data_IF_920273533572
#
_entry.id   IF_920273533572
#
_cell.length_a   1.000
_cell.length_b   1.000
_cell.length_c   1.000
_cell.angle_alpha   90.00
_cell.angle_beta   90.00
_cell.angle_gamma   90.00
#
_symmetry.space_group_name_H-M   'P 1'
#
loop_
_entity.id
_entity.type
_entity.pdbx_description
1 polymer ?
#
# COMPACT_ATOMS: atom_id res chain seq x y z
N UNK A 1 42.27 -55.52 38.17
CA UNK A 1 40.66 -55.79 38.07
C UNK A 1 39.65 -54.44 38.60
N UNK A 2 39.41 -53.61 37.13
CA UNK A 2 38.36 -52.43 37.53
C UNK A 2 37.53 -53.05 37.14
N UNK A 3 36.28 -52.25 38.13
CA UNK A 3 34.95 -52.80 38.77
C UNK A 3 34.60 -51.53 36.88
N UNK A 4 33.15 -52.83 37.10
CA UNK A 4 32.17 -52.44 35.81
C UNK A 4 31.13 -51.79 36.39
N UNK A 5 30.28 -50.81 36.27
CA UNK A 5 29.19 -49.84 36.59
C UNK A 5 27.95 -50.91 35.82
N UNK A 6 27.21 -51.12 36.71
CA UNK A 6 25.69 -51.84 36.45
C UNK A 6 24.93 -50.66 35.35
N UNK A 7 23.68 -50.82 34.22
CA UNK A 7 23.11 -50.75 33.51
C UNK A 7 21.76 -49.62 34.42
N UNK A 8 21.26 -48.44 33.60
CA UNK A 8 20.82 -47.83 33.77
C UNK A 8 18.90 -48.26 33.19
N UNK A 9 18.01 -48.35 33.88
CA UNK A 9 16.98 -48.28 33.83
C UNK A 9 16.20 -47.85 33.11
N UNK A 10 15.22 -47.09 31.78
CA UNK A 10 14.28 -47.04 30.82
C UNK A 10 13.56 -45.93 31.73
N UNK A 11 13.51 -44.87 31.36
CA UNK A 11 12.45 -43.70 31.77
C UNK A 11 10.99 -43.60 30.68
N UNK A 12 10.04 -43.35 31.59
CA UNK A 12 8.53 -43.19 31.10
C UNK A 12 8.05 -41.60 30.16
N UNK A 13 7.07 -42.27 29.44
CA UNK A 13 6.96 -41.52 28.32
C UNK A 13 5.58 -40.80 28.89
N UNK A 14 5.64 -39.14 28.76
CA UNK A 14 3.74 -38.76 29.36
C UNK A 14 2.67 -38.71 28.42
N UNK A 15 1.31 -39.32 29.02
CA UNK A 15 0.17 -39.47 28.30
C UNK A 15 -0.28 -38.22 28.31
N UNK A 16 -0.59 -38.16 26.94
CA UNK A 16 -1.65 -36.75 26.89
C UNK A 16 -3.14 -36.47 27.74
N UNK A 17 -3.47 -35.85 28.27
CA UNK A 17 -4.98 -35.69 29.23
C UNK A 17 -5.80 -34.84 28.46
N UNK A 18 -6.92 -35.52 28.38
CA UNK A 18 -8.08 -34.58 27.50
C UNK A 18 -9.03 -33.61 27.90
N UNK A 19 -9.40 -32.60 27.07
CA UNK A 19 -10.51 -31.34 27.85
C UNK A 19 -11.42 -31.00 27.26
N UNK A 20 -12.56 -31.30 27.61
CA UNK A 20 -14.24 -30.59 26.66
C UNK A 20 -14.25 -29.34 27.10
N UNK A 21 -15.58 -29.12 26.59
CA UNK A 21 -15.88 -27.56 25.85
C UNK A 21 -16.67 -26.75 26.60
N UNK A 22 -16.09 -25.46 26.48
CA UNK A 22 -17.47 -24.01 26.01
C UNK A 22 -16.48 -22.92 26.04
N UNK A 23 -17.20 -22.07 25.40
CA UNK A 23 -18.26 -21.41 24.98
C UNK A 23 -17.81 -19.84 24.43
N UNK A 24 -18.79 -19.19 23.48
CA UNK A 24 -18.39 -18.07 22.62
C UNK A 24 -19.16 -16.55 22.90
N UNK A 25 -18.21 -15.84 22.96
CA UNK A 25 -18.48 -14.21 21.99
C UNK A 25 -17.50 -13.44 22.35
N UNK A 26 -18.17 -12.35 21.12
CA UNK A 26 -17.04 -12.01 20.39
C UNK A 26 -16.60 -10.55 20.99
N UNK A 27 -14.83 -9.82 20.38
CA UNK A 27 -14.57 -8.79 20.76
C UNK A 27 -14.56 -7.53 19.16
N UNK A 28 -15.54 -7.06 19.46
CA UNK A 28 -16.23 -5.80 18.23
C UNK A 28 -15.36 -5.19 18.61
N UNK A 29 -14.55 -4.28 19.23
CA UNK A 29 -13.92 -3.24 19.48
C UNK A 29 -12.71 -3.37 18.59
N UNK A 30 -11.88 -4.47 18.43
CA UNK A 30 -10.82 -4.36 17.75
C UNK A 30 -10.83 -4.48 16.23
N UNK A 31 -12.07 -5.24 15.39
CA UNK A 31 -12.77 -4.72 14.61
C UNK A 31 -12.63 -3.49 14.00
N UNK A 32 -13.51 -2.40 14.63
CA UNK A 32 -13.36 -0.83 13.85
C UNK A 32 -11.85 -0.21 13.92
N UNK A 33 -11.27 -0.09 14.21
CA UNK A 33 -9.98 0.14 14.26
C UNK A 33 -9.40 -0.06 12.90
N UNK A 34 -9.24 -1.62 12.82
CA UNK A 34 -8.24 -2.42 11.02
C UNK A 34 -9.22 -1.56 10.23
N UNK A 35 -10.70 -1.77 9.98
CA UNK A 35 -11.42 -1.33 8.76
C UNK A 35 -10.51 0.54 8.82
N UNK A 36 -10.44 0.94 9.37
CA UNK A 36 -10.04 2.85 9.37
C UNK A 36 -9.11 2.90 8.80
N UNK A 37 -7.77 1.99 9.01
CA UNK A 37 -6.33 1.88 8.66
C UNK A 37 -7.04 1.43 6.72
N UNK A 38 -7.28 0.29 6.90
CA UNK A 38 -7.64 -0.40 5.25
C UNK A 38 -8.16 0.85 4.31
N UNK A 39 -9.38 1.66 4.79
CA UNK A 39 -9.92 2.39 4.04
C UNK A 39 -9.19 3.54 3.49
N UNK A 40 -8.36 4.11 4.22
CA UNK A 40 -7.31 5.40 4.13
C UNK A 40 -6.15 4.79 2.87
N UNK A 41 -6.17 3.77 2.33
CA UNK A 41 -4.69 3.23 2.00
C UNK A 41 -5.17 2.61 0.65
N UNK A 42 -6.95 2.62 -0.06
CA UNK A 42 -7.35 1.97 -1.23
C UNK A 42 -7.97 3.09 -2.58
N UNK A 43 -7.16 4.41 -1.94
CA UNK A 43 -7.35 5.84 -2.74
C UNK A 43 -5.75 5.90 -3.78
N UNK A 44 -6.02 4.80 -4.57
CA UNK A 44 -5.48 5.13 -6.41
C UNK A 44 -6.58 4.22 -6.85
N UNK A 45 -7.05 5.25 -8.14
CA UNK A 45 -7.93 4.66 -9.12
C UNK A 45 -7.13 3.62 -9.94
N UNK A 46 -7.68 2.81 -10.74
CA UNK A 46 -7.15 1.66 -11.80
C UNK A 46 -7.84 2.63 -13.08
N UNK A 47 -6.89 3.12 -13.74
CA UNK A 47 -6.93 3.68 -15.51
C UNK A 47 -7.69 2.36 -16.18
N UNK A 48 -8.48 2.89 -16.71
CA UNK A 48 -9.07 1.45 -17.99
C UNK A 48 -8.55 2.14 -19.32
N UNK A 49 -7.89 1.42 -19.96
CA UNK A 49 -6.95 2.24 -21.33
C UNK A 49 -8.01 1.85 -22.70
N UNK A 50 -8.27 2.95 -23.60
CA UNK A 50 -8.25 3.06 -24.94
C UNK A 50 -7.68 4.55 -25.26
N UNK A 51 -6.92 4.28 -26.52
CA UNK A 51 -6.30 5.36 -27.29
C UNK A 51 -6.64 5.33 -28.67
N UNK A 52 -6.43 6.33 -29.85
CA UNK A 52 -5.55 7.18 -29.73
C UNK A 52 -6.33 8.87 -30.11
N UNK A 53 -5.65 10.28 -29.34
CA UNK A 53 -4.97 10.96 -30.40
C UNK A 53 -5.01 12.42 -29.25
N UNK A 54 -4.24 13.47 -30.29
CA UNK A 54 -3.92 14.89 -29.90
C UNK A 54 -4.02 15.54 -28.68
N UNK A 55 -2.45 16.06 -28.55
CA UNK A 55 -1.91 16.91 -27.98
C UNK A 55 -2.79 17.83 -26.48
N UNK A 56 -0.79 17.92 -25.91
CA UNK A 56 -0.98 19.08 -24.86
C UNK A 56 -0.48 18.37 -23.62
N UNK A 57 1.02 19.32 -23.33
CA UNK A 57 1.31 19.26 -22.01
C UNK A 57 1.10 19.50 -20.51
N UNK A 58 1.15 18.89 -19.39
CA UNK A 58 0.38 19.21 -18.10
C UNK A 58 1.52 18.86 -16.90
N UNK A 59 1.66 19.41 -16.51
CA UNK A 59 2.88 19.41 -15.16
C UNK A 59 2.29 18.51 -14.17
N UNK A 60 2.80 17.95 -13.11
CA UNK A 60 2.75 17.03 -12.19
C UNK A 60 2.81 17.67 -10.77
N UNK A 61 2.26 18.76 -10.64
CA UNK A 61 2.21 18.90 -8.96
C UNK A 61 1.32 19.42 -8.12
N UNK A 62 1.64 18.99 -6.37
CA UNK A 62 0.52 19.14 -5.43
C UNK A 62 -0.35 17.91 -4.90
N UNK A 63 0.01 17.29 -3.89
CA UNK A 63 -0.93 16.78 -2.81
C UNK A 63 -1.37 17.34 -1.88
N UNK A 64 -2.39 17.67 -1.72
CA UNK A 64 -2.50 18.64 -0.24
C UNK A 64 -3.03 17.68 0.88
N UNK A 65 -2.96 17.56 2.22
CA UNK A 65 -3.38 17.16 2.90
C UNK A 65 -5.12 17.18 3.38
N UNK A 66 -5.67 16.51 3.40
CA UNK A 66 -7.04 16.89 3.62
C UNK A 66 -6.79 16.75 5.42
N UNK A 67 -7.62 17.98 5.79
CA UNK A 67 -7.99 18.49 7.22
C UNK A 67 -9.38 17.98 7.33
N UNK A 68 -9.86 16.95 8.22
CA UNK A 68 -10.94 16.83 9.12
C UNK A 68 -11.18 17.26 10.18
N UNK A 69 -12.13 18.38 9.93
CA UNK A 69 -12.92 18.92 11.43
C UNK A 69 -13.81 18.12 12.48
N UNK A 70 -12.97 18.45 13.43
CA UNK A 70 -14.12 17.48 14.91
C UNK A 70 -14.37 16.42 14.63
N UNK A 71 -13.66 15.72 15.97
CA UNK A 71 -14.21 14.45 16.08
C UNK A 71 -13.13 14.30 17.49
N UNK A 72 -14.36 14.40 18.81
CA UNK A 72 -14.31 14.44 19.91
C UNK A 72 -13.58 13.19 20.18
N UNK A 73 -12.18 12.95 21.25
CA UNK A 73 -12.10 11.92 21.91
C UNK A 73 -12.56 11.65 22.79
N UNK A 74 -12.94 9.94 22.86
CA UNK A 74 -13.80 9.19 24.07
C UNK A 74 -12.74 8.29 24.31
N UNK A 75 -11.80 8.00 25.62
CA UNK A 75 -11.46 7.63 26.11
C UNK A 75 -12.22 7.12 27.10
N UNK A 76 -12.16 5.49 27.53
CA UNK A 76 -13.54 5.14 28.95
C UNK A 76 -13.03 4.83 30.18
N UNK A 77 -13.37 6.22 31.26
CA UNK A 77 -13.59 5.81 32.44
C UNK A 77 -15.08 5.81 32.73
N UNK A 78 -15.49 4.75 33.60
CA UNK A 78 -17.02 4.46 33.96
C UNK A 78 -17.58 5.18 34.79
N UNK A 79 -18.90 5.16 35.04
CA UNK A 79 -19.96 5.28 35.64
C UNK A 79 -20.54 6.82 36.04
N UNK A 80 -22.11 6.60 35.89
CA UNK A 80 -23.23 6.92 36.20
C UNK A 80 -24.05 8.69 35.10
N UNK A 81 -25.03 7.84 34.81
CA UNK A 81 -26.13 8.00 34.51
C UNK A 81 -27.08 9.65 34.41
N UNK A 82 -27.49 10.39 34.15
CA UNK A 82 -28.22 10.67 33.38
C UNK A 82 -28.21 12.65 32.74
N UNK A 83 -28.31 13.45 31.97
CA UNK A 83 -29.71 14.12 32.02
C UNK A 83 -29.47 15.35 30.59
N UNK A 84 -30.78 15.22 30.14
CA UNK A 84 -31.29 16.12 28.94
C UNK A 84 -30.35 16.93 28.25
N UNK A 85 -30.50 17.36 27.02
CA UNK A 85 -30.96 17.81 26.34
C UNK A 85 -31.95 19.36 26.11
N UNK A 86 -30.97 20.70 26.04
CA UNK A 86 -31.64 21.75 25.63
C UNK A 86 -30.56 22.70 24.82
N UNK A 87 -30.91 22.97 23.72
CA UNK A 87 -30.69 24.39 22.63
C UNK A 87 -30.95 25.62 23.37
N UNK A 88 -29.57 25.78 22.84
CA UNK A 88 -29.03 27.47 22.60
C UNK A 88 -28.23 27.62 21.70
N UNK A 89 -28.21 28.95 21.29
CA UNK A 89 -27.78 29.83 19.52
C UNK A 89 -25.60 30.38 19.87
N UNK A 90 -24.85 30.35 18.79
CA UNK A 90 -23.95 29.85 19.18
C UNK A 90 -23.53 31.47 19.63
N UNK A 91 -22.13 31.59 20.89
CA UNK A 91 -21.63 32.29 21.06
C UNK A 91 -19.78 32.15 20.22
N UNK A 92 -19.24 33.12 20.29
CA UNK A 92 -17.93 33.43 19.78
C UNK A 92 -17.24 32.04 20.62
N UNK A 93 -16.49 31.29 20.42
CA UNK A 93 -15.43 30.56 21.03
C UNK A 93 -13.72 31.71 20.61
N UNK A 94 -13.84 32.25 21.40
CA UNK A 94 -12.08 32.39 21.66
C UNK A 94 -11.45 31.26 22.09
N UNK A 95 -10.32 30.84 21.20
CA UNK A 95 -9.56 30.10 20.71
C UNK A 95 -8.81 29.81 22.65
N UNK A 96 -9.10 28.70 23.00
CA UNK A 96 -8.10 27.71 23.80
C UNK A 96 -7.34 27.49 23.47
N UNK A 97 -6.10 27.86 23.23
CA UNK A 97 -4.62 27.47 23.43
C UNK A 97 -3.22 28.49 23.51
N UNK A 98 -3.74 28.77 24.91
CA UNK A 98 -3.04 30.36 25.10
C UNK A 98 -1.61 29.93 25.94
N UNK A 99 -1.70 28.93 26.22
CA UNK A 99 -0.59 28.30 26.73
C UNK A 99 1.22 28.51 26.26
N UNK A 100 0.74 28.69 25.13
CA UNK A 100 2.04 28.86 24.50
C UNK A 100 2.43 30.28 24.05
N UNK A 101 2.15 31.65 24.68
CA UNK A 101 1.85 33.02 24.39
C UNK A 101 2.56 33.29 25.11
N UNK A 102 2.93 33.02 25.81
CA UNK A 102 4.28 33.58 27.02
C UNK A 102 5.80 33.02 26.23
N UNK A 103 5.75 32.48 25.15
CA UNK A 103 7.57 32.13 25.11
C UNK A 103 7.33 32.38 23.07
N UNK A 104 6.53 33.32 22.88
CA UNK A 104 6.94 33.81 21.35
C UNK A 104 7.42 35.33 21.37
N UNK A 105 8.36 35.57 20.74
CA UNK A 105 8.55 36.61 20.10
C UNK A 105 7.82 37.94 19.59
N UNK A 106 8.02 39.40 20.14
CA UNK A 106 6.98 39.97 19.98
C UNK A 106 7.42 40.13 18.48
N UNK A 107 7.88 39.48 17.44
CA UNK A 107 7.82 39.60 15.98
C UNK A 107 7.17 38.49 15.40
N UNK A 108 6.94 37.50 15.90
CA UNK A 108 6.49 36.42 15.79
C UNK A 108 4.79 37.06 16.36
N UNK A 109 4.79 37.33 17.64
CA UNK A 109 2.87 37.82 17.38
C UNK A 109 2.84 39.20 16.45
N UNK A 110 3.32 40.15 16.12
CA UNK A 110 3.33 40.91 15.20
C UNK A 110 3.00 40.55 14.01
N UNK A 111 3.55 39.06 13.35
CA UNK A 111 3.84 38.32 12.34
C UNK A 111 2.51 37.87 12.26
N UNK A 112 1.50 37.41 13.37
CA UNK A 112 0.62 36.44 13.69
C UNK A 112 -0.46 37.77 13.67
N UNK A 113 -0.57 38.49 14.09
CA UNK A 113 -1.52 39.55 14.21
C UNK A 113 -2.15 40.27 13.13
N UNK A 114 -0.57 41.16 12.33
CA UNK A 114 -0.70 41.78 11.38
C UNK A 114 -0.64 41.23 9.77
N UNK A 115 -2.03 40.19 9.29
CA UNK A 115 -2.60 40.00 7.98
C UNK A 115 -2.41 40.95 7.28
N UNK A 116 -2.31 42.28 7.04
CA UNK A 116 -2.14 43.42 5.96
C UNK A 116 -0.90 43.73 6.03
N UNK A 117 0.12 43.59 6.49
CA UNK A 117 1.98 43.75 6.48
C UNK A 117 1.73 42.66 5.00
N UNK A 118 2.84 43.15 3.98
CA UNK A 118 3.71 42.42 3.62
C UNK A 118 4.44 41.93 3.78
N UNK A 119 5.16 40.65 4.27
CA UNK A 119 6.25 39.92 5.12
C UNK A 119 6.90 39.69 3.77
N UNK A 120 8.62 39.67 4.12
CA UNK A 120 9.61 39.27 3.61
C UNK A 120 10.48 38.51 4.53
N UNK A 121 11.55 37.29 3.79
CA UNK A 121 12.23 37.24 4.77
C UNK A 121 13.10 37.99 5.18
N UNK A 122 13.66 38.98 5.06
CA UNK A 122 14.36 40.23 5.08
C UNK A 122 14.16 40.54 6.69
N UNK A 123 12.52 40.62 6.92
CA UNK A 123 11.76 40.96 8.11
C UNK A 123 11.93 40.12 9.19
N UNK A 124 12.13 39.01 9.22
CA UNK A 124 12.05 38.26 10.10
C UNK A 124 13.17 37.18 10.49
N UNK A 125 14.95 38.29 9.93
CA UNK A 125 16.34 37.69 9.91
C UNK A 125 16.41 37.61 11.79
N UNK A 126 17.45 36.76 12.37
CA UNK A 126 17.46 36.47 13.80
C UNK A 126 16.58 36.05 14.45
N UNK A 127 15.38 35.42 13.74
CA UNK A 127 14.25 35.28 14.17
C UNK A 127 13.91 33.43 13.69
N UNK A 128 14.33 33.21 12.05
CA UNK A 128 14.38 32.17 11.35
C UNK A 128 13.83 31.17 12.22
N UNK A 129 14.44 30.45 13.01
CA UNK A 129 14.34 28.92 13.48
C UNK A 129 13.41 29.21 14.76
N UNK A 130 12.90 30.50 15.19
CA UNK A 130 11.85 30.20 16.26
C UNK A 130 10.36 30.29 14.98
N UNK A 131 10.26 31.14 13.65
CA UNK A 131 9.42 30.92 12.63
C UNK A 131 9.21 30.00 12.34
N UNK A 132 10.22 29.14 11.79
CA UNK A 132 10.52 27.31 11.82
C UNK A 132 9.77 26.32 12.49
N UNK A 133 9.80 26.56 14.02
CA UNK A 133 9.09 26.07 15.07
C UNK A 133 7.74 26.76 15.10
N UNK A 134 7.25 27.43 14.11
CA UNK A 134 5.86 28.10 14.22
C UNK A 134 4.99 27.78 13.18
N UNK A 135 3.73 26.85 13.31
CA UNK A 135 2.65 26.87 12.37
C UNK A 135 2.67 28.02 11.07
N UNK A 136 2.70 28.97 11.23
CA UNK A 136 2.30 30.12 10.44
C UNK A 136 3.81 30.38 9.33
N UNK A 137 4.57 30.89 10.95
CA UNK A 137 5.96 31.35 10.51
C UNK A 137 6.63 29.84 9.57
N UNK A 138 6.26 28.83 9.57
CA UNK A 138 6.96 27.78 9.06
C UNK A 138 6.60 27.55 7.60
N UNK A 139 5.28 27.82 7.66
CA UNK A 139 4.29 28.16 6.06
C UNK A 139 4.82 29.42 5.15
N UNK A 140 5.03 30.38 5.76
CA UNK A 140 5.55 31.82 5.35
C UNK A 140 6.91 31.61 4.87
N UNK A 141 8.11 31.22 5.41
CA UNK A 141 8.98 30.66 4.83
C UNK A 141 9.31 29.84 4.12
N UNK A 142 8.41 28.47 3.96
CA UNK A 142 8.21 27.43 3.11
C UNK A 142 7.79 28.61 1.59
N UNK A 143 6.87 29.25 1.93
CA UNK A 143 6.22 29.82 0.45
C UNK A 143 7.32 31.29 -0.19
N UNK A 144 8.03 31.80 0.54
CA UNK A 144 9.22 32.33 0.07
C UNK A 144 9.98 32.01 -0.46
N UNK A 145 11.22 30.70 0.02
CA UNK A 145 11.74 30.23 -0.38
C UNK A 145 11.69 29.30 -1.91
N UNK A 146 10.71 29.54 -2.27
CA UNK A 146 10.13 28.93 -3.61
C UNK A 146 10.66 30.40 -4.50
N UNK A 147 10.54 31.44 -4.26
CA UNK A 147 10.79 32.99 -4.89
C UNK A 147 11.88 33.18 -4.87
N UNK A 148 12.62 32.99 -3.35
CA UNK A 148 14.08 34.31 -2.60
C UNK A 148 14.64 34.02 -3.66
N UNK A 149 15.67 35.47 -3.81
CA UNK A 149 16.91 35.39 -4.23
C UNK A 149 17.75 34.42 -3.45
N UNK A 150 18.69 33.81 -4.19
CA UNK A 150 20.39 33.38 -3.69
C UNK A 150 20.80 33.85 -2.02
N UNK A 151 20.87 35.64 -1.90
CA UNK A 151 20.76 36.04 -0.75
C UNK A 151 20.02 35.79 0.23
N UNK A 152 18.84 35.73 0.07
CA UNK A 152 17.98 35.10 0.72
C UNK A 152 17.89 34.11 1.47
N UNK A 153 17.83 33.06 0.39
CA UNK A 153 17.86 31.77 0.89
C UNK A 153 19.21 31.67 1.95
N UNK A 154 20.39 32.29 1.54
CA UNK A 154 21.70 31.73 2.71
C UNK A 154 21.33 32.52 3.79
N UNK A 155 20.74 33.98 3.90
CA UNK A 155 20.35 34.30 5.32
C UNK A 155 19.11 33.30 6.21
N UNK A 156 18.51 32.62 5.34
CA UNK A 156 17.44 31.56 6.24
C UNK A 156 18.52 30.61 6.14
N UNK A 157 19.67 29.97 5.71
CA UNK A 157 20.63 28.65 5.89
C UNK A 157 21.29 28.97 6.73
N UNK A 158 21.87 30.40 6.78
CA UNK A 158 22.95 30.36 7.80
C UNK A 158 22.24 30.79 9.60
N UNK A 159 20.66 31.28 9.71
CA UNK A 159 20.70 30.55 11.12
C UNK A 159 19.79 29.64 11.27
N UNK A 160 20.06 28.44 10.00
CA UNK A 160 19.69 26.90 10.48
C UNK A 160 20.68 26.43 10.55
N UNK A 161 21.74 26.52 9.97
CA UNK A 161 22.56 25.35 9.53
C UNK A 161 23.89 25.96 10.11
N UNK A 162 24.68 24.79 10.81
CA UNK A 162 24.68 23.63 10.98
C UNK A 162 24.03 23.50 12.34
N UNK A 163 24.13 24.37 13.53
CA UNK A 163 23.52 24.15 15.17
C UNK A 163 21.81 23.97 14.54
N UNK A 164 21.47 24.65 14.23
CA UNK A 164 19.76 23.81 14.45
C UNK A 164 18.84 23.48 13.60
N UNK A 165 20.17 22.71 12.70
CA UNK A 165 19.23 21.67 11.67
C UNK A 165 18.70 20.38 12.44
N UNK A 166 19.45 19.83 13.57
CA UNK A 166 19.07 18.18 14.06
C UNK A 166 17.49 18.79 14.96
N UNK A 167 17.46 19.88 15.18
CA UNK A 167 16.24 20.22 15.88
C UNK A 167 14.99 20.15 14.84
N UNK A 168 15.12 21.33 13.98
CA UNK A 168 13.92 21.17 12.51
C UNK A 168 13.77 20.43 11.60
N UNK A 169 14.81 19.14 11.74
CA UNK A 169 14.47 18.18 10.79
C UNK A 169 13.09 17.16 11.66
N UNK A 170 12.97 17.69 13.00
CA UNK A 170 12.60 16.44 13.90
C UNK A 170 11.07 17.16 14.20
N UNK A 171 10.47 18.39 14.38
CA UNK A 171 9.82 19.34 14.41
C UNK A 171 8.70 19.24 13.70
N UNK A 172 7.65 19.60 14.63
CA UNK A 172 6.35 19.32 13.54
C UNK A 172 6.16 20.27 12.54
N UNK A 173 7.03 21.69 12.23
CA UNK A 173 6.29 22.58 11.30
C UNK A 173 7.82 22.57 10.32
N UNK A 174 9.14 23.08 11.93
CA UNK A 174 10.45 22.88 11.14
C UNK A 174 10.72 21.80 9.74
N UNK A 175 10.28 21.15 9.97
CA UNK A 175 10.62 19.87 9.30
C UNK A 175 10.22 20.32 7.41
N UNK A 176 9.77 21.08 7.05
CA UNK A 176 9.12 21.43 6.04
C UNK A 176 9.84 22.53 5.38
N UNK A 177 10.31 23.60 6.14
CA UNK A 177 11.56 24.49 5.89
C UNK A 177 12.50 23.53 5.58
N UNK A 178 12.69 22.44 6.69
CA UNK A 178 14.60 21.79 6.03
C UNK A 178 13.81 21.13 4.51
N UNK A 179 12.98 20.64 4.17
CA UNK A 179 12.83 20.07 3.02
C UNK A 179 12.80 20.95 2.19
N UNK A 180 12.48 22.29 1.96
CA UNK A 180 12.28 23.26 0.87
C UNK A 180 14.29 24.05 0.81
N UNK A 181 14.20 23.86 1.78
CA UNK A 181 16.18 23.83 1.48
C UNK A 181 16.65 22.74 1.06
N UNK A 182 16.67 21.66 0.95
CA UNK A 182 16.54 20.28 0.04
C UNK A 182 16.22 20.96 -1.48
N UNK A 183 14.86 21.30 -1.55
CA UNK A 183 14.71 21.51 -2.46
C UNK A 183 15.39 22.81 -3.63
N UNK A 184 15.33 23.81 -2.99
CA UNK A 184 15.64 25.17 -3.40
C UNK A 184 17.10 25.65 -3.01
N UNK A 185 17.54 24.87 -2.21
CA UNK A 185 19.43 25.20 -2.09
C UNK A 185 20.04 25.28 -3.14
N UNK A 186 20.91 25.92 -3.11
CA UNK A 186 22.19 25.27 -4.06
C UNK A 186 22.53 24.20 -3.30
N UNK A 187 23.88 23.79 -4.44
CA UNK A 187 24.22 22.19 -3.92
C UNK A 187 25.46 22.29 -3.04
N UNK A 188 25.93 23.30 -2.15
CA UNK A 188 26.60 23.62 -1.20
C UNK A 188 26.03 23.63 -0.46
N UNK A 189 24.80 24.20 0.02
CA UNK A 189 24.02 24.01 0.76
C UNK A 189 23.28 22.89 1.30
N UNK A 190 23.16 22.32 0.16
CA UNK A 190 22.42 20.88 0.13
C UNK A 190 23.45 20.08 0.83
N UNK A 191 24.83 19.61 0.52
CA UNK A 191 25.70 19.22 1.01
C UNK A 191 26.19 19.67 2.56
N UNK A 192 26.30 20.69 2.48
CA UNK A 192 26.70 21.37 3.92
C UNK A 192 25.46 20.56 4.89
N UNK A 193 24.07 20.68 4.67
CA UNK A 193 23.24 20.24 5.40
C UNK A 193 23.23 18.71 5.34
N UNK A 194 23.14 18.21 4.60
CA UNK A 194 23.49 16.55 4.33
C UNK A 194 24.85 15.94 5.26
N UNK A 195 25.36 17.22 5.63
CA UNK A 195 26.81 16.45 6.53
C UNK A 195 26.29 17.04 7.88
N UNK A 196 25.56 17.79 7.86
CA UNK A 196 24.87 17.96 9.23
C UNK A 196 23.96 16.97 10.03
N UNK A 197 23.32 16.03 9.19
CA UNK A 197 22.65 14.97 8.90
C UNK A 197 23.24 13.66 9.41
N UNK A 198 24.54 13.96 9.13
CA UNK A 198 25.27 12.44 9.17
C UNK A 198 26.09 11.91 10.81
N UNK A 199 25.44 10.96 10.64
CA UNK A 199 25.75 10.40 12.44
C UNK A 199 24.51 9.86 12.37
N UNK A 200 23.53 10.37 12.24
CA UNK A 200 21.72 10.64 12.19
C UNK A 200 20.68 10.14 11.81
N UNK A 201 21.57 9.64 11.04
CA UNK A 201 20.37 9.26 9.65
C UNK A 201 19.30 8.05 9.68
N UNK A 202 20.21 7.07 11.05
CA UNK A 202 19.02 5.99 11.36
C UNK A 202 18.42 6.36 12.62
N UNK A 203 18.35 7.50 13.44
CA UNK A 203 17.25 7.88 13.93
C UNK A 203 16.63 9.07 13.78
N UNK A 204 16.72 9.69 12.72
CA UNK A 204 15.87 10.38 12.19
C UNK A 204 15.11 9.94 11.13
N UNK A 205 15.27 8.92 10.76
CA UNK A 205 14.81 7.38 9.84
C UNK A 205 13.66 6.75 10.07
N UNK A 206 13.95 6.76 11.76
CA UNK A 206 13.24 6.20 12.36
C UNK A 206 11.80 6.97 13.11
N UNK A 207 12.30 8.18 12.95
CA UNK A 207 11.25 9.80 13.31
C UNK A 207 10.14 9.80 12.31
N UNK A 208 8.80 10.41 12.94
CA UNK A 208 7.62 10.96 12.02
C UNK A 208 7.87 11.21 11.18
N UNK A 209 8.87 12.94 11.72
CA UNK A 209 9.29 14.20 10.46
C UNK A 209 10.35 13.75 9.74
N UNK A 210 11.50 13.69 10.57
CA UNK A 210 12.88 12.85 10.56
C UNK A 210 12.92 11.92 9.35
N UNK A 211 12.18 11.10 9.30
CA UNK A 211 12.03 10.41 8.06
C UNK A 211 11.77 10.85 6.76
N UNK A 212 10.85 11.91 6.68
CA UNK A 212 10.39 12.79 5.49
C UNK A 212 11.65 13.70 4.79
N UNK A 213 12.18 14.33 5.52
CA UNK A 213 13.58 15.15 5.26
C UNK A 213 14.35 14.16 4.94
N UNK A 214 15.00 12.81 5.64
CA UNK A 214 15.41 12.04 4.96
C UNK A 214 15.44 11.68 3.25
N UNK A 215 14.17 11.03 3.16
CA UNK A 215 13.43 10.67 2.12
C UNK A 215 13.99 12.34 1.29
N UNK A 216 13.52 13.11 1.23
CA UNK A 216 13.60 14.37 0.29
C UNK A 216 15.35 14.56 -0.17
N UNK A 217 16.31 14.89 1.30
CA UNK A 217 17.52 14.86 0.89
C UNK A 217 17.57 13.28 -0.18
N UNK A 218 17.47 12.39 -0.25
CA UNK A 218 18.00 11.21 -0.75
C UNK A 218 17.87 11.98 -2.41
N UNK A 219 16.68 12.60 -2.23
CA UNK A 219 16.00 13.05 -4.35
C UNK A 219 17.19 14.15 -4.53
N UNK A 220 17.70 14.39 -3.42
CA UNK A 220 18.00 16.17 -3.73
C UNK A 220 20.18 16.31 -3.63
N UNK A 221 20.51 15.39 -2.96
CA UNK A 221 21.86 15.35 -3.01
C UNK A 221 22.71 14.54 -3.48
N UNK A 222 23.96 14.64 -3.58
CA UNK A 222 24.81 13.53 -4.71
C UNK A 222 25.14 12.43 -4.12
N UNK A 223 25.19 11.57 -5.16
CA UNK A 223 25.78 10.55 -5.01
C UNK A 223 26.55 9.72 -3.65
N UNK A 224 27.55 10.48 -3.39
CA UNK A 224 27.84 10.33 -2.06
C UNK A 224 27.42 10.08 -1.00
N UNK A 225 27.26 11.88 -0.76
CA UNK A 225 25.93 11.67 0.03
C UNK A 225 24.90 10.68 0.16
N UNK A 226 24.17 10.12 -0.71
CA UNK A 226 23.43 8.91 -0.95
C UNK A 226 24.33 7.82 -0.01
N UNK A 227 25.34 7.44 -0.52
CA UNK A 227 26.00 6.23 -0.42
C UNK A 227 26.69 6.69 1.16
N UNK A 228 26.69 7.70 2.22
CA UNK A 228 27.22 7.73 3.22
C UNK A 228 25.90 7.51 4.16
N UNK A 229 24.52 7.97 3.30
CA UNK A 229 23.29 7.51 3.99
C UNK A 229 22.97 5.90 4.22
N UNK A 230 23.53 5.39 3.09
CA UNK A 230 23.06 3.83 2.95
C UNK A 230 23.80 2.70 3.62
N UNK A 231 25.51 3.86 4.15
CA UNK A 231 26.33 2.88 5.13
C UNK A 231 25.56 3.22 6.26
N UNK A 232 25.09 4.14 6.83
CA UNK A 232 24.83 4.19 8.13
C UNK A 232 23.74 3.51 8.79
N UNK A 233 22.88 3.29 7.51
CA UNK A 233 21.44 2.25 7.53
C UNK A 233 21.49 0.65 6.76
N UNK A 234 23.14 0.13 6.45
CA UNK A 234 22.96 -0.88 5.98
C UNK A 234 22.84 -2.10 6.90
N UNK A 235 23.56 -1.95 8.60
CA UNK A 235 23.61 -2.69 9.78
C UNK A 235 22.35 -2.93 10.60
N UNK A 236 21.19 -1.95 10.05
CA UNK A 236 20.14 -1.70 10.83
C UNK A 236 19.03 -1.53 9.65
N UNK A 237 19.31 -2.21 8.82
CA UNK A 237 18.11 -2.56 7.26
C UNK A 237 16.66 -2.94 7.62
N UNK A 238 16.98 -4.12 8.59
CA UNK A 238 15.88 -5.17 8.58
C UNK A 238 14.70 -4.08 9.65
N UNK A 239 15.04 -3.30 10.44
CA UNK A 239 14.86 -2.64 11.67
C UNK A 239 13.89 -1.72 10.97
N UNK A 240 14.73 -0.97 10.03
CA UNK A 240 13.77 0.33 9.52
C UNK A 240 13.11 -0.41 8.11
N UNK A 241 12.90 -1.79 7.89
CA UNK A 241 12.12 -2.31 7.05
C UNK A 241 10.66 -2.21 7.57
N UNK A 242 10.93 -2.79 8.60
CA UNK A 242 9.95 -3.41 9.98
C UNK A 242 9.30 -1.97 10.37
N UNK A 243 10.25 -0.37 10.06
CA UNK A 243 9.42 0.41 11.07
C UNK A 243 8.65 0.94 10.26
N UNK A 244 7.31 1.79 10.93
CA UNK A 244 6.75 2.67 10.44
C UNK A 244 6.82 3.92 9.51
N UNK A 245 8.02 4.69 9.90
CA UNK A 245 8.82 5.90 9.45
C UNK A 245 9.85 5.34 8.29
N UNK A 246 10.65 4.51 9.07
CA UNK A 246 12.14 3.91 8.06
C UNK A 246 11.98 3.16 7.09
N UNK A 247 10.35 2.43 6.62
CA UNK A 247 10.26 1.68 5.90
C UNK A 247 10.02 2.53 4.38
N UNK A 248 9.63 3.36 4.52
CA UNK A 248 10.08 4.26 3.71
C UNK A 248 11.07 5.08 2.97
N UNK A 249 11.82 5.61 3.98
CA UNK A 249 13.40 5.53 3.45
C UNK A 249 13.96 4.78 2.73
N UNK A 250 14.17 3.62 3.19
CA UNK A 250 14.87 2.70 2.38
C UNK A 250 13.80 2.35 1.09
N UNK A 251 12.23 2.73 0.77
CA UNK A 251 12.14 2.75 -0.19
C UNK A 251 12.60 3.51 -1.38
N UNK A 252 12.97 4.97 -0.46
CA UNK A 252 13.29 5.96 -1.54
C UNK A 252 14.29 5.54 -2.12
N UNK A 253 15.10 4.75 -0.99
CA UNK A 253 17.20 4.73 -1.48
C UNK A 253 16.63 3.53 -2.34
N UNK A 254 15.83 2.08 -2.45
CA UNK A 254 15.83 1.40 -3.66
C UNK A 254 15.04 2.83 -4.87
N UNK A 255 14.55 3.66 -5.11
CA UNK A 255 14.02 4.56 -6.19
C UNK A 255 15.01 5.36 -6.00
N UNK A 256 16.10 5.84 -5.84
CA UNK A 256 17.24 6.84 -5.94
C UNK A 256 18.56 6.51 -6.21
N UNK A 257 18.75 5.56 -5.23
CA UNK A 257 20.19 5.41 -5.41
C UNK A 257 20.32 3.82 -5.87
N UNK A 258 21.87 4.21 -6.93
CA UNK A 258 22.39 3.25 -8.06
C UNK A 258 22.40 1.50 -7.25
N UNK A 259 21.88 0.65 -7.84
CA UNK A 259 21.64 -0.58 -7.56
C UNK A 259 22.94 -1.13 -6.37
N UNK A 260 23.82 -0.72 -7.22
CA UNK A 260 25.69 -1.05 -6.92
C UNK A 260 25.83 -0.71 -5.18
N UNK A 261 25.48 0.52 -4.88
CA UNK A 261 25.81 1.33 -3.69
C UNK A 261 24.57 0.11 -2.68
N UNK A 262 23.55 -0.60 -3.24
CA UNK A 262 22.57 -1.16 -2.49
C UNK A 262 22.70 -2.16 -1.55
N UNK A 263 24.06 -2.34 -0.82
CA UNK A 263 24.40 -3.31 -0.61
C UNK A 263 23.48 -4.48 0.48
N UNK A 264 22.79 -3.30 1.43
CA UNK A 264 21.58 -4.37 2.25
C UNK A 264 20.83 -5.35 2.02
N UNK A 265 20.61 -4.93 0.06
CA UNK A 265 18.99 -5.93 -0.21
C UNK A 265 19.75 -7.53 -0.30
N UNK A 266 21.34 -7.81 0.13
CA UNK A 266 21.63 -8.93 0.66
C UNK A 266 21.54 -9.69 1.68
N UNK A 267 20.82 -8.26 2.57
CA UNK A 267 20.20 -8.70 4.04
C UNK A 267 18.93 -9.49 3.90
N UNK A 268 17.93 -8.95 3.26
CA UNK A 268 17.03 -9.35 2.45
C UNK A 268 16.78 -11.11 2.34
N UNK A 269 18.03 -11.57 2.16
CA UNK A 269 17.91 -13.06 1.57
C UNK A 269 17.63 -13.66 3.61
N UNK A 270 16.96 -15.39 3.09
CA UNK A 270 16.39 -15.86 3.92
C UNK A 270 15.24 -14.96 5.15
N UNK A 271 14.97 -13.89 4.56
CA UNK A 271 14.18 -13.06 5.52
C UNK A 271 12.53 -12.89 4.44
N UNK A 272 12.76 -13.47 3.37
CA UNK A 272 12.06 -13.02 2.05
C UNK A 272 10.20 -13.73 2.72
N UNK A 273 9.89 -14.63 3.19
CA UNK A 273 8.63 -14.92 3.72
C UNK A 273 8.42 -13.70 4.21
N UNK A 274 9.08 -13.93 5.84
CA UNK A 274 8.63 -12.53 6.66
C UNK A 274 8.60 -11.49 6.52
N UNK A 275 9.13 -10.51 5.24
CA UNK A 275 9.28 -9.64 4.95
C UNK A 275 8.17 -9.31 4.10
N UNK A 276 7.46 -10.31 3.52
CA UNK A 276 6.58 -10.46 2.16
C UNK A 276 4.92 -10.40 3.27
N UNK A 277 5.03 -11.25 4.18
CA UNK A 277 4.28 -11.06 5.12
C UNK A 277 3.87 -10.02 6.51
N UNK A 278 4.79 -8.79 6.45
CA UNK A 278 5.03 -7.85 7.04
C UNK A 278 4.11 -6.84 6.32
N UNK A 279 3.47 -6.04 7.13
CA UNK A 279 2.88 -4.76 6.47
C UNK A 279 3.31 -3.92 5.69
N UNK A 280 4.64 -3.72 6.17
CA UNK A 280 5.52 -2.45 5.58
C UNK A 280 6.62 -3.55 4.70
N UNK A 281 7.51 -4.69 4.69
CA UNK A 281 8.43 -5.27 4.27
C UNK A 281 7.58 -5.66 3.19
N UNK A 282 6.46 -6.05 2.55
CA UNK A 282 5.88 -6.19 1.67
C UNK A 282 6.38 -5.53 0.41
N UNK A 283 6.03 -3.63 0.76
CA UNK A 283 6.19 -3.15 -0.10
C UNK A 283 7.43 -2.70 -0.40
N UNK A 284 8.43 -2.72 0.46
CA UNK A 284 10.17 -2.88 0.56
C UNK A 284 10.33 -4.01 -0.69
N UNK A 285 10.25 -4.98 -0.41
CA UNK A 285 10.64 -5.90 -1.63
C UNK A 285 9.72 -6.10 -2.56
N UNK A 286 8.12 -5.52 -2.93
CA UNK A 286 7.91 -4.65 -4.21
C UNK A 286 9.02 -3.99 -5.01
N UNK A 287 9.15 -2.73 -4.20
CA UNK A 287 10.49 -1.84 -4.97
C UNK A 287 11.51 -2.67 -5.42
N UNK A 288 12.16 -3.62 -4.44
CA UNK A 288 13.16 -4.05 -4.95
C UNK A 288 13.01 -4.69 -6.30
N UNK A 289 11.97 -5.81 -6.97
CA UNK A 289 11.83 -6.09 -7.62
C UNK A 289 11.55 -5.32 -9.00
N UNK A 290 10.94 -4.21 -9.01
CA UNK A 290 10.39 -3.12 -9.45
C UNK A 290 11.56 -1.97 -10.00
N UNK A 291 12.37 -2.01 -9.43
CA UNK A 291 13.60 -1.25 -9.25
C UNK A 291 15.17 -1.71 -9.42
N UNK A 292 15.44 -2.91 -8.59
CA UNK A 292 16.69 -3.29 -9.34
C UNK A 292 16.66 -4.22 -10.62
N UNK A 293 17.83 -4.33 -10.82
CA UNK A 293 17.89 -5.40 -11.85
C UNK A 293 17.87 -6.79 -11.00
N UNK A 294 17.66 -7.98 -12.47
CA UNK A 294 16.96 -8.88 -11.94
C UNK A 294 18.37 -9.76 -11.60
N UNK A 295 19.42 -9.44 -11.38
CA UNK A 295 21.10 -10.04 -10.77
C UNK A 295 20.66 -10.11 -9.36
N UNK A 296 20.66 -9.10 -8.83
CA UNK A 296 20.30 -8.59 -7.29
C UNK A 296 19.20 -9.01 -6.92
N UNK A 297 18.06 -9.17 -7.67
CA UNK A 297 16.48 -9.34 -6.73
C UNK A 297 16.21 -11.23 -7.53
N UNK A 298 16.72 -11.73 -8.56
CA UNK A 298 16.89 -13.09 -8.59
C UNK A 298 16.76 -14.59 -7.50
N UNK A 299 17.58 -14.04 -6.80
CA UNK A 299 17.57 -14.90 -5.55
C UNK A 299 16.43 -14.19 -4.24
N UNK A 300 16.25 -13.38 -4.10
CA UNK A 300 15.08 -12.99 -3.58
C UNK A 300 13.84 -13.22 -4.50
N UNK A 301 13.39 -13.53 -5.11
CA UNK A 301 11.94 -14.05 -6.23
C UNK A 301 12.44 -15.93 -5.87
N UNK A 302 13.28 -16.31 -5.93
CA UNK A 302 13.80 -17.69 -5.79
C UNK A 302 13.34 -18.02 -4.42
N UNK A 303 13.53 -17.34 -3.44
CA UNK A 303 13.13 -17.48 -2.32
C UNK A 303 11.46 -17.55 -1.67
N UNK A 304 10.88 -16.01 -2.59
CA UNK A 304 9.67 -15.79 -2.59
C UNK A 304 8.61 -16.95 -3.08
N UNK A 305 8.99 -18.05 -4.12
CA UNK A 305 8.65 -19.18 -4.62
C UNK A 305 8.45 -20.39 -3.96
N UNK A 306 9.44 -20.13 -2.96
CA UNK A 306 9.17 -21.73 -2.13
C UNK A 306 8.29 -21.56 -1.09
N UNK A 307 7.54 -20.09 -0.96
CA UNK A 307 6.90 -20.24 0.05
C UNK A 307 5.48 -19.72 -0.82
N UNK A 308 4.90 -19.77 -2.07
CA UNK A 308 4.18 -18.44 -2.80
C UNK A 308 2.55 -19.57 -2.32
N UNK A 309 2.19 -20.35 -2.09
CA UNK A 309 1.08 -21.07 -1.51
C UNK A 309 0.83 -20.37 -0.04
N UNK A 310 1.92 -20.16 0.91
CA UNK A 310 1.27 -19.63 2.09
C UNK A 310 1.38 -18.30 2.01
N UNK A 311 1.68 -17.26 1.02
CA UNK A 311 1.79 -16.20 0.65
C UNK A 311 0.61 -15.35 -0.08
N UNK A 312 0.11 -16.50 -0.91
CA UNK A 312 -1.04 -16.39 -1.52
C UNK A 312 -2.61 -16.27 -0.61
N UNK A 313 -2.46 -16.82 1.07
CA UNK A 313 -3.73 -16.91 1.63
C UNK A 313 -2.81 -16.41 2.74
N UNK A 314 -2.07 -15.13 2.90
CA UNK A 314 -1.52 -14.04 3.47
C UNK A 314 -2.34 -12.62 3.79
N UNK A 315 -2.62 -12.53 4.86
CA UNK A 315 -3.37 -10.81 4.80
C UNK A 315 -2.57 -9.73 3.92
N UNK A 316 -0.94 -9.89 3.56
CA UNK A 316 -0.14 -8.89 3.22
C UNK A 316 0.68 -9.75 1.82
N UNK A 317 1.07 -11.29 2.13
CA UNK A 317 1.60 -11.60 1.09
C UNK A 317 0.93 -11.81 0.11
N UNK A 318 -0.31 -11.88 -0.25
CA UNK A 318 -1.09 -12.09 -1.33
C UNK A 318 -0.96 -10.72 -2.56
N UNK A 319 -0.67 -9.85 -1.59
CA UNK A 319 -0.28 -8.41 -3.04
C UNK A 319 0.99 -8.52 -3.70
N UNK A 320 2.15 -9.39 -2.73
CA UNK A 320 3.43 -9.44 -3.33
C UNK A 320 3.16 -10.88 -4.27
N UNK A 321 2.44 -11.28 -4.21
CA UNK A 321 2.02 -12.89 -4.91
C UNK A 321 1.13 -11.78 -6.13
N UNK A 322 0.31 -11.03 -6.27
CA UNK A 322 -0.55 -10.48 -7.06
C UNK A 322 0.56 -9.38 -7.81
N UNK A 323 1.19 -8.66 -7.64
CA UNK A 323 2.78 -8.22 -8.09
C UNK A 323 3.53 -9.16 -9.11
N UNK A 324 3.63 -10.71 -8.71
CA UNK A 324 4.62 -11.51 -9.82
C UNK A 324 3.41 -11.48 -10.65
N UNK A 325 2.24 -11.81 -10.53
CA UNK A 325 1.24 -11.86 -11.37
C UNK A 325 0.93 -10.94 -12.46
N UNK A 326 0.92 -9.92 -12.19
CA UNK A 326 1.49 -8.37 -13.32
C UNK A 326 2.38 -8.07 -13.81
N UNK A 327 3.11 -8.02 -13.17
CA UNK A 327 4.95 -7.05 -12.99
C UNK A 327 5.83 -7.94 -13.09
N UNK A 328 5.35 -9.42 -12.82
CA UNK A 328 6.73 -10.13 -12.43
C UNK A 328 7.04 -11.06 -14.82
N UNK A 329 7.61 -11.11 -14.43
CA UNK A 329 8.42 -12.21 -15.64
C UNK A 329 7.16 -13.17 -16.13
N UNK A 330 7.51 -13.46 -17.34
CA UNK A 330 6.53 -14.62 -17.60
C UNK A 330 6.76 -16.34 -16.81
N UNK A 331 8.36 -16.52 -16.41
CA UNK A 331 8.79 -17.68 -15.80
C UNK A 331 8.35 -17.79 -14.35
N UNK A 332 8.03 -16.54 -14.04
CA UNK A 332 7.50 -16.51 -12.75
C UNK A 332 6.41 -16.41 -12.48
N UNK A 333 5.66 -15.70 -12.94
CA UNK A 333 4.03 -15.59 -13.40
C UNK A 333 3.50 -17.31 -13.43
N UNK A 334 3.93 -18.00 -14.59
CA UNK A 334 3.89 -19.37 -14.30
C UNK A 334 4.29 -20.18 -13.87
N UNK A 335 5.07 -20.18 -13.08
CA UNK A 335 5.20 -21.16 -11.35
C UNK A 335 4.14 -20.63 -10.62
N UNK A 336 3.52 -19.38 -10.30
CA UNK A 336 2.76 -18.86 -9.62
C UNK A 336 1.38 -19.37 -10.28
N UNK A 337 0.54 -20.16 -11.41
CA UNK A 337 0.05 -20.70 -11.85
C UNK A 337 0.01 -21.76 -11.72
N UNK A 338 0.99 -22.64 -11.47
CA UNK A 338 1.69 -23.72 -11.74
C UNK A 338 1.45 -24.34 -10.04
N UNK A 339 1.46 -23.23 -9.37
CA UNK A 339 1.14 -23.77 -7.90
C UNK A 339 -0.37 -23.45 -8.02
N UNK A 340 -1.05 -22.44 -8.32
CA UNK A 340 -2.46 -22.51 -8.14
C UNK A 340 -3.38 -23.72 -8.34
N UNK A 341 -2.47 -24.82 -9.70
CA UNK A 341 -3.11 -25.64 -10.50
C UNK A 341 -3.80 -27.05 -9.26
N UNK A 342 -4.87 -27.39 -9.41
CA UNK A 342 -5.59 -28.77 -8.46
C UNK A 342 -5.97 -27.92 -7.27
N UNK A 343 -5.79 -26.32 -6.78
CA UNK A 343 -6.54 -25.85 -6.19
C UNK A 343 -7.54 -24.50 -5.68
N UNK A 344 -8.09 -24.55 -7.22
CA UNK A 344 -8.65 -23.01 -7.69
C UNK A 344 -9.49 -23.15 -6.58
N UNK A 345 -10.39 -23.87 -6.50
CA UNK A 345 -12.19 -24.43 -5.26
C UNK A 345 -11.21 -23.67 -3.62
N UNK A 346 -9.85 -24.61 -3.76
CA UNK A 346 -9.52 -23.45 -2.10
C UNK A 346 -9.49 -22.68 -1.74
N UNK A 347 -8.20 -22.16 -2.70
CA UNK A 347 -7.72 -20.37 -2.82
C UNK A 347 -9.17 -19.49 -3.04
N UNK A 348 -9.70 -19.93 -3.95
CA UNK A 348 -10.71 -19.23 -4.62
C UNK A 348 -12.18 -18.88 -3.09
N UNK A 349 -12.14 -19.99 -1.92
CA UNK A 349 -12.93 -19.33 -1.33
C UNK A 349 -12.27 -18.80 0.21
N UNK A 350 -10.42 -18.59 -0.25
CA UNK A 350 -10.15 -17.94 0.87
C UNK A 350 -9.98 -16.37 0.72
N UNK A 351 -10.42 -15.80 1.75
CA UNK A 351 -10.72 -14.42 1.71
C UNK A 351 -9.21 -13.64 0.99
N UNK A 352 -8.08 -13.81 1.18
CA UNK A 352 -6.99 -13.17 0.83
C UNK A 352 -6.76 -13.42 -0.89
N UNK A 353 -6.68 -15.30 -0.86
CA UNK A 353 -6.18 -16.07 -1.92
C UNK A 353 -7.72 -15.87 -3.51
N UNK A 354 -8.74 -15.73 -2.84
CA UNK A 354 -9.42 -15.13 -3.86
C UNK A 354 -8.75 -14.22 -4.86
N UNK A 355 -8.34 -12.95 -4.53
CA UNK A 355 -7.86 -11.86 -5.00
C UNK A 355 -6.83 -12.31 -5.99
N UNK A 356 -6.19 -13.41 -5.78
CA UNK A 356 -4.38 -13.68 -6.28
C UNK A 356 -5.39 -15.01 -7.45
N UNK A 357 -6.68 -15.47 -7.21
CA UNK A 357 -7.10 -16.31 -8.50
C UNK A 357 -7.90 -16.01 -8.99
N UNK A 358 -8.19 -14.63 -9.16
CA UNK A 358 -8.60 -13.33 -9.90
C UNK A 358 -8.02 -13.02 -10.98
N UNK A 359 -6.70 -12.29 -9.99
CA UNK A 359 -5.31 -11.97 -10.88
C UNK A 359 -4.78 -12.76 -11.82
N UNK A 360 -4.67 -14.20 -11.47
CA UNK A 360 -4.08 -15.13 -12.14
C UNK A 360 -5.21 -15.53 -13.43
N UNK A 361 -6.43 -15.50 -13.09
CA UNK A 361 -7.16 -16.02 -14.70
C UNK A 361 -6.98 -14.94 -15.09
N UNK A 362 -6.96 -13.24 -15.10
CA UNK A 362 -6.86 -12.13 -15.75
C UNK A 362 -5.22 -12.50 -16.28
N UNK A 363 -4.33 -12.30 -15.47
CA UNK A 363 -2.93 -12.74 -16.50
C UNK A 363 -2.09 -14.04 -16.90
N UNK A 364 -3.20 -14.87 -16.66
CA UNK A 364 -2.34 -16.16 -16.82
C UNK A 364 -2.22 -16.01 -19.40
N UNK A 365 -1.47 -16.89 -19.45
CA UNK A 365 -2.08 -16.94 -21.24
C UNK A 365 -3.00 -17.89 -20.99
N UNK A 366 -3.20 -18.06 -22.29
CA UNK A 366 -4.65 -18.93 -23.36
C UNK A 366 -4.72 -20.15 -22.17
N UNK A 367 -3.57 -20.99 -22.25
CA UNK A 367 -3.32 -22.26 -22.11
C UNK A 367 -3.55 -22.30 -20.84
N UNK A 368 -2.63 -21.95 -19.88
CA UNK A 368 -2.97 -21.70 -18.57
C UNK A 368 -4.05 -21.60 -18.00
N UNK A 369 -5.00 -20.44 -18.30
CA UNK A 369 -5.65 -19.88 -18.03
C UNK A 369 -7.31 -21.09 -18.32
N UNK A 370 -7.08 -21.34 -19.25
CA UNK A 370 -8.03 -22.93 -19.51
C UNK A 370 -8.10 -23.92 -18.52
N UNK A 371 -6.97 -24.47 -18.13
CA UNK A 371 -6.47 -25.03 -17.71
C UNK A 371 -7.24 -25.05 -15.81
N UNK A 372 -6.94 -23.60 -15.08
CA UNK A 372 -7.70 -23.03 -14.49
C UNK A 372 -8.96 -23.03 -13.98
N UNK A 373 -9.25 -22.77 -15.57
CA UNK A 373 -10.60 -22.33 -15.81
C UNK A 373 -11.94 -24.37 -15.63
N UNK A 374 -10.58 -24.74 -16.75
CA UNK A 374 -11.30 -26.34 -16.32
C UNK A 374 -11.56 -27.31 -15.06
N UNK A 375 -10.62 -26.48 -14.27
CA UNK A 375 -10.82 -27.13 -12.65
C UNK A 375 -12.16 -26.71 -12.07
N UNK A 376 -12.17 -25.13 -12.33
CA UNK A 376 -13.80 -24.82 -11.92
C UNK A 376 -15.23 -25.52 -12.41
N UNK A 377 -14.97 -26.24 -13.65
CA UNK A 377 -16.02 -26.43 -14.31
C UNK A 377 -15.71 -27.78 -13.97
N UNK A 378 -15.20 -28.66 -13.79
CA UNK A 378 -15.22 -30.29 -13.75
C UNK A 378 -15.37 -30.28 -12.10
N UNK A 379 -16.28 -31.48 -12.08
CA UNK A 379 -16.64 -31.95 -10.46
C UNK A 379 -16.10 -32.76 -10.00
N UNK A 380 -15.39 -32.34 -8.91
CA UNK A 380 -14.44 -32.87 -7.55
C UNK A 380 -14.61 -34.74 -7.75
N UNK A 381 -13.47 -35.64 -7.25
CA UNK A 381 -13.62 -36.89 -7.65
C UNK A 381 -15.26 -37.57 -6.37
N UNK A 382 -15.08 -36.52 -4.88
CA UNK A 382 -16.26 -36.75 -4.66
C UNK A 382 -17.44 -36.03 -4.66
N UNK A 383 -17.82 -36.19 -6.05
CA UNK A 383 -19.18 -35.58 -6.63
C UNK A 383 -19.07 -33.70 -6.54
N UNK A 384 -18.82 -33.13 -5.55
CA UNK A 384 -18.85 -31.65 -5.34
C UNK A 384 -18.41 -31.01 -6.73
N UNK A 385 -19.41 -30.32 -6.77
CA UNK A 385 -19.63 -29.08 -7.75
C UNK A 385 -18.96 -27.60 -7.83
N UNK A 386 -17.71 -27.72 -8.14
CA UNK A 386 -16.60 -26.28 -7.77
C UNK A 386 -17.97 -25.08 -8.23
N UNK A 387 -18.46 -25.09 -8.94
CA UNK A 387 -19.31 -23.94 -9.61
C UNK A 387 -20.47 -23.60 -8.67
N UNK A 388 -20.98 -25.13 -8.02
CA UNK A 388 -22.30 -24.78 -6.79
C UNK A 388 -21.53 -24.13 -5.68
N UNK A 389 -20.24 -25.08 -5.44
CA UNK A 389 -19.63 -24.13 -4.12
C UNK A 389 -19.18 -23.13 -3.82
N UNK A 390 -19.03 -22.46 -5.51
CA UNK A 390 -17.80 -20.96 -5.37
C UNK A 390 -19.27 -20.18 -5.72
N UNK A 391 -20.61 -20.71 -5.96
CA UNK A 391 -21.64 -19.48 -5.85
C UNK A 391 -22.45 -19.06 -4.93
N UNK A 392 -21.92 -20.21 -3.93
CA UNK A 392 -22.94 -19.77 -2.60
C UNK A 392 -21.47 -19.47 -1.49
N UNK A 393 -20.43 -19.15 -2.05
CA UNK A 393 -19.10 -18.92 -1.23
C UNK A 393 -19.31 -17.26 -1.09
N UNK A 394 -18.52 -16.73 -0.18
CA UNK A 394 -18.61 -15.00 -0.08
C UNK A 394 -17.26 -14.60 -0.85
N UNK A 395 -16.26 -15.21 -1.39
CA UNK A 395 -15.59 -14.62 -1.84
C UNK A 395 -15.32 -15.48 -3.24
N UNK A 396 -15.32 -16.81 -3.37
CA UNK A 396 -15.34 -17.60 -4.42
C UNK A 396 -16.21 -17.37 -5.66
N UNK A 397 -17.42 -16.85 -5.22
CA UNK A 397 -18.18 -16.13 -6.52
C UNK A 397 -17.52 -15.25 -7.61
N UNK A 398 -16.74 -14.14 -6.81
CA UNK A 398 -16.00 -12.96 -7.16
C UNK A 398 -14.94 -13.68 -8.49
N UNK A 399 -14.25 -15.06 -7.87
CA UNK A 399 -13.63 -15.95 -8.49
C UNK A 399 -14.44 -16.33 -10.05
N UNK A 400 -15.66 -17.25 -9.67
CA UNK A 400 -16.49 -17.15 -10.44
C UNK A 400 -17.00 -16.39 -11.95
N UNK A 401 -17.38 -15.10 -11.42
CA UNK A 401 -17.48 -14.14 -12.11
C UNK A 401 -16.34 -13.80 -13.03
N UNK A 402 -15.26 -13.82 -12.61
CA UNK A 402 -13.76 -13.31 -13.30
C UNK A 402 -13.54 -14.51 -13.90
N UNK A 403 -13.82 -15.52 -13.76
CA UNK A 403 -13.76 -17.04 -14.76
C UNK A 403 -14.58 -16.82 -15.63
N UNK A 404 -15.85 -16.29 -15.89
CA UNK A 404 -17.07 -16.41 -16.88
C UNK A 404 -16.81 -14.95 -17.59
N UNK A 405 -15.69 -14.25 -17.01
CA UNK A 405 -15.53 -13.21 -18.10
C UNK A 405 -14.66 -13.35 -19.25
N UNK A 406 -13.20 -13.79 -18.16
CA UNK A 406 -11.50 -14.19 -19.11
C UNK A 406 -12.29 -15.54 -20.10
N UNK A 407 -13.30 -16.25 -19.65
CA UNK A 407 -13.46 -17.53 -20.36
C UNK A 407 -13.20 -17.23 -21.81
N UNK A 408 -12.36 -18.54 -22.50
CA UNK A 408 -12.17 -18.51 -23.74
C UNK A 408 -13.98 -19.19 -24.47
N UNK A 409 -14.46 -18.64 -26.00
CA UNK A 409 -15.74 -19.04 -26.15
C UNK A 409 -16.64 -20.80 -25.92
N UNK A 410 -15.81 -21.06 -25.83
CA UNK A 410 -16.27 -23.11 -25.52
C UNK A 410 -16.22 -22.97 -24.25
N UNK A 411 -15.02 -23.06 -23.43
CA UNK A 411 -15.60 -22.69 -22.53
C UNK A 411 -16.24 -21.85 -21.09
N UNK A 412 -16.60 -20.85 -22.18
CA UNK A 412 -17.35 -19.75 -21.60
C UNK A 412 -18.83 -20.67 -21.71
N UNK A 413 -19.31 -20.84 -22.62
CA UNK A 413 -20.43 -21.86 -23.35
C UNK A 413 -20.98 -22.74 -22.23
N UNK A 414 -19.98 -23.46 -21.94
CA UNK A 414 -19.71 -24.78 -20.63
C UNK A 414 -20.03 -24.38 -19.24
N UNK A 415 -19.65 -23.03 -19.04
CA UNK A 415 -19.69 -22.13 -17.48
C UNK A 415 -21.15 -21.80 -17.85
N UNK A 416 -21.79 -21.19 -18.39
CA UNK A 416 -22.92 -20.65 -19.10
C UNK A 416 -23.72 -22.17 -18.87
N UNK A 417 -23.71 -23.04 -19.19
CA UNK A 417 -24.53 -24.28 -19.17
C UNK A 417 -24.42 -24.95 -17.74
N UNK A 418 -23.21 -24.71 -17.50
CA UNK A 418 -23.72 -25.44 -15.78
C UNK A 418 -24.09 -24.39 -14.90
N UNK A 419 -23.54 -22.82 -14.85
CA UNK A 419 -24.43 -21.98 -13.89
C UNK A 419 -25.65 -21.45 -13.71
N UNK A 420 -26.70 -21.84 -15.05
CA UNK A 420 -27.31 -21.45 -15.28
C UNK A 420 -28.73 -22.13 -14.93
N UNK A 421 -28.61 -23.49 -14.66
CA UNK A 421 -29.87 -24.23 -14.01
C UNK A 421 -29.34 -24.17 -12.56
N UNK A 422 -28.31 -23.94 -11.76
CA UNK A 422 -27.92 -23.87 -10.93
C UNK A 422 -28.63 -22.33 -10.10
N UNK A 423 -28.74 -21.74 -10.95
CA UNK A 423 -28.97 -20.20 -10.45
C UNK A 423 -30.91 -20.12 -10.21
N UNK A 424 -30.97 -20.94 -11.22
CA UNK A 424 -32.52 -21.04 -11.29
C UNK A 424 -33.57 -21.85 -10.21
N UNK A 425 -32.40 -22.91 -9.88
CA UNK A 425 -33.03 -23.75 -8.51
C UNK A 425 -32.91 -23.13 -7.37
N UNK A 426 -31.39 -22.33 -7.05
CA UNK A 426 -31.22 -21.67 -5.85
C UNK A 426 -32.32 -20.24 -5.63
N UNK A 427 -32.65 -19.72 -7.20
CA UNK A 427 -33.83 -18.93 -7.12
C UNK A 427 -35.14 -18.94 -6.41
N UNK A 428 -35.42 -20.46 -6.83
CA UNK A 428 -36.72 -21.22 -5.88
C UNK A 428 -36.70 -21.80 -4.86
N UNK A 429 -35.26 -21.97 -4.33
CA UNK A 429 -35.55 -22.58 -2.62
C UNK A 429 -34.09 -22.32 -2.23
N UNK A 430 -34.00 -21.14 -2.43
CA UNK A 430 -32.78 -19.98 -1.33
C UNK A 430 -33.76 -18.89 -0.79
N UNK A 431 -34.32 -18.70 0.63
CA UNK A 431 -35.39 -17.97 0.92
C UNK A 431 -33.99 -16.44 1.27
N UNK A 432 -32.77 -16.37 0.82
CA UNK A 432 -32.14 -15.29 0.61
C UNK A 432 -31.45 -15.53 -0.67
N UNK A 433 -32.05 -14.69 -1.69
CA UNK A 433 -31.48 -14.42 -2.96
C UNK A 433 -30.36 -13.09 -2.73
N UNK A 434 -29.22 -13.66 -2.46
CA UNK A 434 -28.27 -12.89 -2.18
C UNK A 434 -27.34 -11.88 -3.10
N UNK A 435 -27.29 -11.04 -2.87
CA UNK A 435 -27.04 -9.77 -3.95
C UNK A 435 -25.84 -10.45 -4.68
N UNK A 436 -24.60 -11.18 -4.18
CA UNK A 436 -24.05 -12.24 -5.19
C UNK A 436 -24.35 -12.78 -6.74
N UNK A 437 -25.49 -13.40 -6.56
CA UNK A 437 -26.21 -14.44 -7.53
C UNK A 437 -26.47 -13.38 -8.60
N UNK A 438 -27.66 -12.33 -8.27
CA UNK A 438 -27.82 -11.12 -9.16
C UNK A 438 -26.89 -10.67 -9.54
N UNK A 439 -25.67 -10.79 -9.41
CA UNK A 439 -24.63 -9.98 -9.83
C UNK A 439 -24.11 -11.25 -11.52
N UNK A 440 -24.10 -12.09 -10.81
CA UNK A 440 -23.74 -13.72 -11.40
C UNK A 440 -25.00 -14.08 -12.89
N UNK A 441 -26.28 -13.81 -12.39
CA UNK A 441 -27.01 -13.69 -13.05
C UNK A 441 -26.85 -12.58 -14.57
N UNK A 442 -26.82 -11.59 -13.51
CA UNK A 442 -26.49 -10.11 -15.06
C UNK A 442 -25.46 -10.49 -15.33
N UNK A 443 -24.10 -11.06 -15.42
CA UNK A 443 -22.96 -11.27 -16.25
C UNK A 443 -23.64 -12.22 -17.16
N UNK A 444 -23.94 -13.15 -16.79
CA UNK A 444 -24.12 -14.49 -17.76
C UNK A 444 -25.19 -13.58 -18.92
N UNK A 445 -26.49 -12.87 -18.31
CA UNK A 445 -27.61 -12.38 -19.26
C UNK A 445 -27.17 -11.48 -20.54
N UNK A 446 -25.93 -10.68 -19.77
CA UNK A 446 -24.74 -9.49 -20.87
C UNK A 446 -23.83 -10.70 -21.95
N UNK A 447 -23.20 -11.71 -21.32
CA UNK A 447 -22.59 -12.43 -22.05
C UNK A 447 -22.86 -13.37 -22.83
N UNK A 448 -24.57 -13.74 -22.82
CA UNK A 448 -25.56 -14.56 -24.08
C UNK A 448 -25.68 -13.65 -25.10
N UNK A 449 -25.98 -12.37 -24.61
CA UNK A 449 -26.51 -11.63 -25.64
C UNK A 449 -25.17 -10.88 -26.30
N UNK A 450 -24.11 -10.53 -25.91
CA UNK A 450 -22.86 -10.55 -26.44
C UNK A 450 -22.87 -11.83 -27.72
N UNK A 451 -22.90 -12.59 -27.08
CA UNK A 451 -22.57 -13.90 -28.40
C UNK A 451 -23.67 -14.05 -29.33
N UNK A 452 -25.07 -13.91 -28.98
CA UNK A 452 -25.78 -13.52 -30.08
C UNK A 452 -25.83 -12.11 -31.13
N UNK A 453 -24.88 -11.06 -30.33
CA UNK A 453 -24.59 -9.69 -31.20
C UNK A 453 -23.25 -10.16 -32.38
N UNK A 454 -22.98 -11.18 -32.06
CA UNK A 454 -21.45 -11.56 -32.62
C UNK A 454 -21.57 -12.22 -33.97
N UNK A 455 -23.33 -13.46 -33.55
CA UNK A 455 -23.54 -14.12 -34.68
C UNK A 455 -24.21 -13.13 -35.28
N UNK A 456 -24.73 -12.24 -35.28
CA UNK A 456 -25.76 -12.19 -36.80
C UNK A 456 -24.66 -11.39 -37.64
N UNK A 457 -24.59 -11.87 -39.21
CA UNK A 457 -24.34 -12.00 -40.10
C UNK A 457 -24.20 -10.60 -41.25
N UNK A 458 -23.04 -9.46 -40.94
CA UNK A 458 -22.95 -8.08 -41.78
C UNK A 458 -23.69 -8.46 -42.50
N UNK A 459 -24.77 -7.82 -42.82
CA UNK A 459 -25.99 -6.99 -44.05
C UNK A 459 -24.67 -6.65 -44.97
N UNK A 460 -24.51 -6.86 -45.87
CA UNK A 460 -23.46 -5.79 -46.50
C UNK A 460 -24.92 -5.24 -47.46
N UNK A 461 -24.90 -4.23 -47.73
CA UNK A 461 -26.32 -3.66 -48.55
C UNK A 461 -25.87 -4.09 -49.41
N UNK A 462 -26.46 -4.89 -51.33
CA UNK A 462 -25.98 -4.93 -51.77
C UNK A 462 -26.27 -3.90 -52.88
N UNK A 463 -25.33 -3.13 -53.29
CA UNK A 463 -25.59 -2.14 -54.73
C UNK A 463 -25.70 -2.64 -55.81
N UNK A 464 -27.17 -2.22 -55.73
CA UNK A 464 -28.11 -2.34 -57.05
C UNK A 464 -27.58 -1.31 -58.17
N UNK A 465 -26.87 -1.93 -59.29
CA UNK A 465 -26.28 -1.25 -60.46
C UNK A 465 -27.50 -0.30 -60.84
N UNK A 466 -27.10 0.82 -60.95
CA UNK A 466 -27.97 1.63 -61.89
C UNK A 466 -27.61 1.57 -63.52
N UNK A 467 -28.17 1.35 -64.79
CA UNK A 467 -27.70 1.75 -65.93
C UNK A 467 -27.70 3.15 -65.99
N UNK A 468 -26.72 3.65 -66.57
CA UNK A 468 -26.28 4.85 -66.97
C UNK A 468 -26.85 4.92 -68.85
N UNK A 469 -28.01 5.62 -68.85
CA UNK A 469 -28.29 6.24 -70.40
C UNK A 469 -27.99 7.99 -70.20
#
# INVERSE_FOLDING_TARGET
>A
MYPTMPPLSPMPTPQLSAAAPAGSMPDKKQYGLQQQVALQNTLRPTMISYTPHQGYAADYGAQLPFMIPNGAMYGHTAHGIPFYHQNLRPGRRQDANDAGSALRSPLLDEFRANKARKWELRDIYGYIVEFSGDQHGSRFIQQKLETATSEEKQGVFDEIVPDNALQLIQDVFGNYVIQKLFEHGTQVQKTVLANAMEGHILPLSLQMYGCRVVQKAVEFVLPDQQASFVRELDPHVLKCVKDANGNHVIQKLIERVSHERLGFVNSFRGNVYDLSTHPYGCRVLQRCFEHLPEETTRPLMDELHKYMINLMQDQFGNYVVQFVLEQGKPQDRNQVITKLRGQMLNMARHKFASNVCEKALVTAGIEERRILIDEIIMPKTDGVSPIVSMMKDQFANYVLQRALTVAEPDQKEILIAKIRPQLVSMRRYSSAYSKHLISIERLLERTINASKASDKPADYPSLLHKPVN
#
